data_IF_287933817844
#
_entry.id   IF_287933817844
#
_cell.length_a   1.000
_cell.length_b   1.000
_cell.length_c   1.000
_cell.angle_alpha   90.00
_cell.angle_beta   90.00
_cell.angle_gamma   90.00
#
_symmetry.space_group_name_H-M   'P 1'
#
loop_
_entity.id
_entity.type
_entity.pdbx_description
1 polymer ?
#
# COMPACT_ATOMS: atom_id res chain seq x y z
N UNK A 1 2.81 9.51 -3.67
CA UNK A 1 2.21 8.30 -3.53
C UNK A 1 1.26 9.08 -2.08
N UNK A 2 0.30 8.39 -1.51
CA UNK A 2 -0.70 8.71 -0.18
C UNK A 2 -1.05 7.25 0.10
N UNK A 3 -0.78 6.39 1.15
CA UNK A 3 -1.08 5.85 2.19
C UNK A 3 -1.82 5.90 3.05
N UNK A 4 -2.88 5.04 3.23
CA UNK A 4 -3.36 4.87 4.76
C UNK A 4 -3.56 3.55 4.98
N UNK A 5 -3.30 3.30 6.39
CA UNK A 5 -3.22 2.06 7.16
C UNK A 5 -4.60 2.17 7.89
N UNK A 6 -5.60 1.03 8.25
CA UNK A 6 -6.62 0.62 9.21
C UNK A 6 -5.99 -0.18 9.86
N UNK A 7 -6.05 -0.16 11.18
CA UNK A 7 -6.02 -1.27 11.76
C UNK A 7 -7.50 -1.48 12.69
N UNK A 8 -8.19 -2.58 12.93
CA UNK A 8 -8.81 -2.75 13.14
C UNK A 8 -10.31 -2.18 12.53
N UNK A 9 -10.08 -1.40 11.38
CA UNK A 9 -11.40 -0.16 11.24
C UNK A 9 -10.80 1.10 11.48
N UNK A 10 -9.99 1.33 12.29
CA UNK A 10 -9.42 3.02 12.62
C UNK A 10 -8.09 3.25 11.96
N UNK A 11 -8.11 4.36 11.46
CA UNK A 11 -7.09 5.41 10.40
C UNK A 11 -5.99 5.22 11.66
N UNK A 12 -4.85 4.82 10.87
CA UNK A 12 -3.51 4.92 11.81
C UNK A 12 -3.28 6.20 10.89
N UNK A 13 -2.47 7.46 11.53
CA UNK A 13 -1.57 8.48 11.62
C UNK A 13 -0.38 7.96 11.11
N UNK A 14 0.19 8.29 10.02
CA UNK A 14 1.57 7.87 9.29
C UNK A 14 2.68 8.76 8.86
N UNK A 15 4.12 8.79 9.64
CA UNK A 15 4.90 9.50 9.62
C UNK A 15 5.81 9.15 7.93
N UNK A 16 6.30 10.27 7.49
CA UNK A 16 7.12 10.33 6.55
C UNK A 16 8.13 8.93 6.30
N UNK A 17 8.81 8.16 6.93
CA UNK A 17 9.07 6.78 7.02
C UNK A 17 8.49 5.89 6.59
N UNK A 18 7.06 5.55 7.44
CA UNK A 18 6.37 4.53 7.39
C UNK A 18 5.32 4.77 5.62
N UNK A 19 5.29 5.84 5.18
CA UNK A 19 4.37 6.09 4.20
C UNK A 19 5.65 5.57 3.10
N UNK A 20 6.98 5.76 3.16
CA UNK A 20 8.02 5.76 2.15
C UNK A 20 8.48 3.99 2.52
N UNK A 21 8.52 3.43 2.90
CA UNK A 21 8.33 2.21 3.49
C UNK A 21 7.64 0.86 2.98
N UNK A 22 5.95 1.23 3.21
CA UNK A 22 4.91 0.72 2.90
C UNK A 22 4.45 0.56 1.47
N UNK A 23 4.07 2.09 0.88
CA UNK A 23 4.67 2.36 -0.15
C UNK A 23 4.68 1.96 -1.22
N UNK A 24 6.22 2.09 -1.12
CA UNK A 24 7.44 1.62 -2.21
C UNK A 24 7.24 0.59 -1.87
N UNK A 25 7.30 -0.63 -0.51
CA UNK A 25 7.21 -2.30 -0.84
C UNK A 25 6.23 -2.92 -1.79
N UNK A 26 4.72 -2.26 -1.84
CA UNK A 26 3.19 -2.58 -1.67
C UNK A 26 3.31 -2.52 -3.24
N UNK A 27 4.07 -1.34 -3.74
CA UNK A 27 4.21 -0.41 -5.35
C UNK A 27 5.09 -1.89 -6.11
N UNK A 28 6.24 -1.61 -5.46
CA UNK A 28 7.08 -2.83 -5.97
C UNK A 28 6.68 -4.47 -5.96
N UNK A 29 6.16 -4.65 -5.21
CA UNK A 29 5.53 -6.06 -5.32
C UNK A 29 4.17 -5.95 -5.88
N UNK A 30 3.03 -5.31 -6.00
CA UNK A 30 1.88 -5.33 -7.28
C UNK A 30 2.77 -5.38 -8.87
N UNK A 31 3.81 -4.01 -9.01
CA UNK A 31 4.51 -3.84 -10.00
C UNK A 31 5.31 -5.53 -10.74
N UNK A 32 5.61 -6.11 -9.83
CA UNK A 32 6.35 -7.45 -10.06
C UNK A 32 5.01 -9.06 -10.72
N UNK A 33 4.10 -8.23 -10.16
CA UNK A 33 2.68 -9.56 -10.67
C UNK A 33 2.65 -9.61 -12.05
N UNK A 34 2.48 -10.46 -12.40
CA UNK A 34 2.19 -10.77 -14.01
C UNK A 34 0.71 -10.29 -13.94
N UNK A 35 0.29 -9.50 -15.05
CA UNK A 35 -0.77 -9.14 -15.80
C UNK A 35 -1.61 -7.98 -14.86
N UNK A 36 -0.61 -7.18 -14.16
CA UNK A 36 -0.54 -5.71 -13.42
C UNK A 36 -0.28 -4.57 -14.40
N UNK A 37 -1.01 -3.55 -14.48
CA UNK A 37 -0.35 -2.88 -15.69
C UNK A 37 0.14 -1.97 -15.18
N UNK A 38 1.32 -1.17 -15.28
CA UNK A 38 2.28 -0.06 -14.84
C UNK A 38 1.62 1.28 -14.33
N UNK A 39 0.06 1.41 -14.77
CA UNK A 39 -0.66 2.23 -14.80
C UNK A 39 -1.77 2.15 -13.75
N UNK A 40 -1.91 1.34 -12.75
CA UNK A 40 -2.50 1.33 -12.03
C UNK A 40 -3.16 2.73 -11.11
N UNK A 41 -4.10 2.83 -10.91
CA UNK A 41 -4.39 4.09 -9.48
C UNK A 41 -4.54 4.00 -8.42
N UNK A 42 -4.62 3.08 -7.88
CA UNK A 42 -5.20 2.38 -6.47
C UNK A 42 -4.57 1.25 -6.22
N UNK A 43 -4.08 0.67 -4.92
CA UNK A 43 -3.70 -0.50 -4.86
C UNK A 43 -4.72 -1.00 -3.15
N UNK A 44 -5.23 -1.74 -3.25
CA UNK A 44 -6.33 -1.79 -1.38
C UNK A 44 -5.75 -3.42 -1.36
N UNK A 45 -5.12 -3.44 -0.18
CA UNK A 45 -4.24 -4.86 0.18
C UNK A 45 -5.27 -5.13 1.83
N UNK A 46 -5.65 -5.94 2.24
CA UNK A 46 -6.16 -6.76 3.32
C UNK A 46 -5.97 -8.16 3.68
N UNK A 47 -4.92 -8.05 5.34
CA UNK A 47 -4.25 -8.45 5.70
C UNK A 47 -4.93 -9.14 7.12
N UNK A 48 -5.68 -10.62 6.84
CA UNK A 48 -6.32 -11.07 7.82
C UNK A 48 -5.16 -12.39 8.77
N UNK A 49 -5.38 -12.21 9.76
CA UNK A 49 -4.88 -13.12 11.04
C UNK A 49 -5.66 -14.22 11.21
#
# INVERSE_FOLDING_TARGET
MDVKLLVDGEEIDLNEFVVKVLGGTIAGAVTSLRGIKKDWKKIELTVTK
#
